data_IF_421584057585
#
_entry.id   IF_421584057585
#
_cell.length_a   1.000
_cell.length_b   1.000
_cell.length_c   1.000
_cell.angle_alpha   90.00
_cell.angle_beta   90.00
_cell.angle_gamma   90.00
#
_symmetry.space_group_name_H-M   'P 1'
#
loop_
_entity.id
_entity.type
_entity.pdbx_description
1 polymer ?
#
# COMPACT_ATOMS: atom_id res chain seq x y z
N UNK A 1 -9.12 -1.12 -2.31
CA UNK A 1 -8.30 -2.24 -2.01
C UNK A 1 -6.98 -2.24 -1.78
N UNK A 2 -6.35 -2.89 -1.37
CA UNK A 2 -4.88 -2.25 -1.33
C UNK A 2 -4.26 -4.21 -2.09
N UNK A 3 -3.46 -4.25 -3.18
CA UNK A 3 -2.91 -5.25 -3.34
C UNK A 3 -1.22 -5.14 -3.35
N UNK A 4 -0.69 -6.40 -2.45
CA UNK A 4 0.97 -6.51 -2.33
C UNK A 4 1.01 -7.87 -3.08
N UNK A 5 2.28 -7.62 -4.12
CA UNK A 5 2.92 -8.64 -4.95
C UNK A 5 4.36 -8.46 -3.64
N UNK A 6 4.67 -9.92 -3.69
CA UNK A 6 5.44 -10.28 -2.82
C UNK A 6 6.44 -11.69 -2.95
N UNK A 7 7.56 -11.70 -3.12
CA UNK A 7 8.18 -13.11 -2.71
C UNK A 7 7.99 -13.67 -1.60
N UNK A 8 7.44 -14.87 -1.35
CA UNK A 8 7.07 -16.07 -0.93
C UNK A 8 8.33 -15.91 0.35
N UNK A 9 9.61 -15.67 -0.20
CA UNK A 9 10.67 -15.64 1.07
C UNK A 9 10.11 -14.31 2.04
N UNK A 10 9.32 -13.57 1.51
CA UNK A 10 9.08 -12.17 2.72
C UNK A 10 7.54 -12.07 2.76
N UNK A 11 7.09 -13.21 3.37
CA UNK A 11 5.91 -13.78 4.03
C UNK A 11 5.56 -13.16 5.35
N UNK A 12 6.35 -12.68 6.03
CA UNK A 12 6.13 -12.36 7.64
C UNK A 12 6.24 -10.58 7.44
N UNK A 13 7.24 -10.08 6.19
CA UNK A 13 6.74 -8.69 5.95
C UNK A 13 5.72 -8.09 5.66
N UNK A 14 5.23 -9.49 4.67
CA UNK A 14 3.52 -9.16 3.84
C UNK A 14 2.75 -8.72 5.19
N UNK A 15 2.48 -9.99 6.21
CA UNK A 15 1.87 -10.05 7.25
C UNK A 15 1.75 -8.71 7.85
N UNK A 16 3.38 -8.44 8.21
CA UNK A 16 3.45 -6.76 8.87
C UNK A 16 2.97 -5.58 8.25
N UNK A 17 2.81 -6.02 7.14
CA UNK A 17 2.89 -4.52 6.44
C UNK A 17 1.39 -4.36 5.50
N UNK A 18 0.52 -5.93 5.94
CA UNK A 18 -1.10 -5.98 5.65
C UNK A 18 -1.77 -5.28 6.95
N UNK A 19 -1.30 -5.99 8.45
CA UNK A 19 -1.65 -5.36 9.68
C UNK A 19 -1.73 -3.90 9.52
N UNK A 20 -0.45 -3.11 9.14
CA UNK A 20 -0.30 -1.47 9.46
C UNK A 20 -0.91 -1.29 8.70
N UNK A 21 -1.69 -1.47 7.53
CA UNK A 21 -2.79 -0.98 6.44
C UNK A 21 -3.64 -1.23 6.86
N UNK A 22 -4.35 -2.22 7.31
CA UNK A 22 -5.75 -2.32 8.00
C UNK A 22 -5.88 -1.72 9.44
N UNK A 23 -4.79 -1.38 10.16
CA UNK A 23 -5.11 -0.73 11.31
C UNK A 23 -4.78 0.88 11.53
N UNK A 24 -4.21 1.07 10.09
CA UNK A 24 -4.43 2.38 9.70
C UNK A 24 -5.94 3.31 9.00
N UNK A 25 -6.10 2.54 8.06
CA UNK A 25 -7.19 2.43 7.13
C UNK A 25 -8.08 0.96 7.71
N UNK A 26 -9.62 1.38 8.67
CA UNK A 26 -10.36 0.56 8.92
C UNK A 26 -11.42 0.13 7.67
N UNK A 27 -11.45 -0.48 7.21
CA UNK A 27 -12.20 -1.00 5.64
C UNK A 27 -11.51 -1.50 4.41
N UNK A 28 -10.56 -0.90 4.84
CA UNK A 28 -9.36 -1.35 3.39
C UNK A 28 -8.82 -3.15 3.53
N UNK A 29 -9.59 -3.51 2.45
CA UNK A 29 -8.94 -5.26 2.38
C UNK A 29 -7.63 -4.88 2.01
N UNK A 30 -6.27 -5.79 2.12
CA UNK A 30 -5.20 -6.12 1.78
C UNK A 30 -4.96 -7.39 1.30
N UNK A 31 -4.33 -7.64 -0.16
CA UNK A 31 -4.06 -8.74 -0.64
C UNK A 31 -2.93 -9.08 -1.44
N UNK A 32 -3.22 -10.44 -0.86
CA UNK A 32 -0.94 -10.71 -1.39
C UNK A 32 -1.21 -11.82 -2.84
N UNK A 33 -0.76 -11.37 -3.36
CA UNK A 33 0.05 -12.38 -4.46
C UNK A 33 -1.18 -12.69 -5.40
N UNK A 34 -2.54 -12.43 -6.28
CA UNK A 34 -3.28 -12.64 -6.80
C UNK A 34 -3.20 -12.97 -8.02
N UNK A 35 -2.48 -13.55 -8.36
CA UNK A 35 -2.10 -14.38 -9.53
C UNK A 35 -1.11 -15.67 -9.11
N UNK A 36 -0.81 -16.28 -8.12
CA UNK A 36 0.11 -17.26 -8.08
C UNK A 36 1.53 -16.66 -7.11
N UNK A 37 2.75 -17.34 -7.17
CA UNK A 37 3.50 -16.50 -6.27
C UNK A 37 4.93 -15.40 -7.35
N UNK A 38 4.48 -14.48 -6.29
CA UNK A 38 5.19 -13.10 -6.53
C UNK A 38 6.60 -13.51 -7.36
N UNK A 39 6.96 -12.09 -7.96
CA UNK A 39 8.08 -12.52 -8.57
C UNK A 39 9.47 -12.57 -7.29
N UNK A 40 10.55 -13.52 -7.61
CA UNK A 40 11.63 -13.43 -6.92
C UNK A 40 12.38 -11.99 -6.64
N UNK A 41 12.30 -11.96 -4.99
CA UNK A 41 12.61 -10.39 -4.39
C UNK A 41 11.39 -9.28 -4.43
N UNK A 42 10.77 -9.56 -5.05
CA UNK A 42 9.55 -8.37 -4.99
C UNK A 42 8.91 -8.11 -3.55
N UNK A 43 8.58 -6.96 -3.59
CA UNK A 43 7.80 -6.06 -2.82
C UNK A 43 7.16 -5.42 -3.37
N UNK A 44 6.27 -5.62 -3.80
CA UNK A 44 5.52 -4.15 -4.53
C UNK A 44 3.99 -4.27 -4.10
N UNK A 45 3.45 -2.73 -3.65
CA UNK A 45 2.44 -2.33 -3.53
C UNK A 45 1.29 -1.60 -4.33
N UNK A 46 0.31 -1.51 -4.83
CA UNK A 46 -0.31 -1.51 -5.66
C UNK A 46 -1.93 -1.16 -5.43
N UNK A 47 -2.33 0.07 -5.07
CA UNK A 47 -3.88 -0.10 -5.04
C UNK A 47 -5.04 -0.18 -6.20
N UNK A 48 -6.03 -0.70 -5.92
CA UNK A 48 -7.21 -1.28 -6.70
C UNK A 48 -7.02 -0.45 -8.02
N UNK A 49 -7.26 0.72 -8.17
CA UNK A 49 -7.04 1.47 -9.29
C UNK A 49 -5.75 1.68 -10.09
N UNK A 50 -4.82 0.88 -9.87
CA UNK A 50 -4.07 0.47 -10.55
C UNK A 50 -2.35 1.23 -10.01
N UNK A 51 -2.35 2.13 -8.90
CA UNK A 51 -1.51 3.06 -9.01
C UNK A 51 -0.27 2.48 -7.69
N UNK A 52 0.85 2.54 -7.89
CA UNK A 52 1.78 2.37 -7.39
C UNK A 52 2.27 2.84 -6.49
N UNK A 53 1.95 2.37 -5.15
CA UNK A 53 2.51 2.97 -4.15
C UNK A 53 4.13 2.85 -3.71
N UNK A 54 4.41 1.73 -3.94
CA UNK A 54 5.80 1.29 -3.46
C UNK A 54 6.24 0.07 -4.31
N UNK A 55 7.37 -0.15 -5.19
CA UNK A 55 8.48 -0.89 -5.45
C UNK A 55 9.61 -0.97 -4.78
N UNK A 56 10.10 -2.55 -4.21
CA UNK A 56 11.30 -2.95 -3.70
C UNK A 56 11.74 -3.03 -4.84
N UNK A 57 11.70 -3.63 -5.72
CA UNK A 57 12.56 -3.38 -7.29
C UNK A 57 13.68 -2.55 -7.77
N UNK A 58 12.76 -1.79 -7.98
CA UNK A 58 13.04 -0.23 -8.00
C UNK A 58 13.88 0.76 -6.83
N UNK A 59 13.70 0.40 -5.45
CA UNK A 59 14.10 1.05 -4.62
C UNK A 59 15.07 0.22 -4.33
N UNK A 60 15.49 -1.12 -4.21
CA UNK A 60 16.39 -1.98 -3.81
C UNK A 60 16.46 -2.13 -2.33
N UNK A 61 15.37 -1.59 -1.52
CA UNK A 61 15.31 -2.02 -0.04
C UNK A 61 13.73 -2.24 0.22
N UNK A 62 13.79 -2.71 1.52
CA UNK A 62 12.49 -3.15 1.99
C UNK A 62 11.64 -2.14 2.38
N UNK A 63 10.15 -1.45 2.20
CA UNK A 63 9.39 -0.72 2.74
C UNK A 63 9.28 -0.23 4.22
N UNK A 64 9.48 0.46 5.13
CA UNK A 64 9.17 0.86 6.35
C UNK A 64 7.15 0.81 6.11
N UNK A 65 6.57 -0.04 7.18
CA UNK A 65 5.23 0.00 7.13
C UNK A 65 4.88 1.68 7.08
N UNK A 66 5.39 3.02 7.87
CA UNK A 66 5.11 4.05 8.51
C UNK A 66 5.07 4.92 7.18
N UNK A 67 5.77 4.86 6.49
CA UNK A 67 6.30 5.33 5.27
C UNK A 67 5.39 5.00 4.09
N UNK A 68 4.87 3.40 4.00
CA UNK A 68 3.90 3.41 3.17
C UNK A 68 2.45 3.93 3.27
N UNK A 69 2.06 3.34 4.85
CA UNK A 69 1.05 4.08 5.39
C UNK A 69 1.03 5.45 4.96
N UNK A 70 1.89 6.63 5.00
CA UNK A 70 1.86 8.30 4.95
C UNK A 70 1.65 8.14 3.56
N UNK A 71 2.44 7.52 2.43
CA UNK A 71 2.13 7.54 1.38
C UNK A 71 0.31 7.17 1.14
N UNK A 72 -0.23 6.20 1.58
CA UNK A 72 -1.38 5.74 0.77
C UNK A 72 -2.03 6.99 1.68
N UNK A 73 -2.08 7.63 3.10
CA UNK A 73 -3.10 8.66 3.71
C UNK A 73 -3.01 9.70 2.64
N UNK A 74 -1.44 10.02 2.29
CA UNK A 74 -1.57 11.37 1.26
C UNK A 74 -2.61 10.80 -0.26
N UNK A 75 -2.54 9.60 -0.79
CA UNK A 75 -2.83 9.73 -1.73
C UNK A 75 -4.75 9.57 -1.63
N UNK A 76 -5.17 9.06 -0.39
CA UNK A 76 -6.47 8.89 0.12
C UNK A 76 -7.55 10.54 0.01
N UNK A 77 -6.56 11.48 0.58
CA UNK A 77 -6.66 12.85 0.83
C UNK A 77 -6.48 13.75 -1.17
N UNK A 78 -5.70 13.02 -1.91
CA UNK A 78 -5.22 13.47 -3.13
C UNK A 78 -7.05 13.24 -4.00
N UNK A 79 -7.34 11.75 -3.83
CA UNK A 79 -8.46 11.44 -4.11
C UNK A 79 -9.76 11.92 -3.65
N UNK A 80 -9.88 12.56 -1.91
CA UNK A 80 -11.04 13.38 -1.83
C UNK A 80 -10.39 14.42 -2.05
N UNK A 81 -10.59 16.00 -2.46
CA UNK A 81 -9.90 17.03 -2.20
C UNK A 81 -10.97 17.98 -1.52
N UNK A 82 -12.35 17.18 -1.14
CA UNK A 82 -13.35 18.42 -0.57
C UNK A 82 -13.60 18.03 0.74
N UNK A 83 -12.79 18.88 1.51
CA UNK A 83 -13.29 19.38 2.69
C UNK A 83 -12.77 20.56 2.78
N UNK A 84 -12.50 21.46 2.37
CA UNK A 84 -11.12 22.53 2.64
C UNK A 84 -11.53 24.24 1.91
N UNK A 85 -12.74 23.92 1.37
CA UNK A 85 -13.48 24.96 0.26
C UNK A 85 -14.91 25.21 0.27
N UNK A 86 -15.21 25.81 1.76
CA UNK A 86 -16.57 26.16 2.34
C UNK A 86 -16.46 26.75 3.47
N UNK A 87 -15.07 27.64 3.55
CA UNK A 87 -15.69 28.66 4.89
C UNK A 87 -15.20 30.51 4.10
N UNK A 88 -15.31 30.55 3.23
CA UNK A 88 -15.59 32.17 3.00
C UNK A 88 -16.06 32.74 1.53
N UNK A 89 -17.69 32.57 1.93
CA UNK A 89 -18.92 33.12 1.07
C UNK A 89 -19.60 33.74 2.04
#
# INVERSE_FOLDING_TARGET
MVLIEYDPDHVDEFIAMADAIEEAFPGVAVEGNLEGDGRPGSFEITTEDGIHIYSKLQAKVHPDSETVVTRLMNRTKLDNPTKMEDMCG
#
